data_IF_118150773082
#
_entry.id   IF_118150773082
#
_cell.length_a   1.000
_cell.length_b   1.000
_cell.length_c   1.000
_cell.angle_alpha   90.00
_cell.angle_beta   90.00
_cell.angle_gamma   90.00
#
_symmetry.space_group_name_H-M   'P 1'
#
loop_
_entity.id
_entity.type
_entity.pdbx_description
1 polymer ?
#
# COMPACT_ATOMS: atom_id res chain seq x y z
N UNK A 1 -10.56 21.03 -3.61
CA UNK A 1 -11.44 19.88 -3.80
C UNK A 1 -10.32 18.86 -3.31
N UNK A 2 -10.96 17.70 -2.04
CA UNK A 2 -9.72 17.09 -1.90
C UNK A 2 -10.08 15.95 -2.74
N UNK A 3 -11.29 15.16 -3.54
CA UNK A 3 -10.72 14.00 -4.44
C UNK A 3 -10.29 14.16 -5.84
N UNK A 4 -9.79 13.31 -5.91
CA UNK A 4 -8.63 13.29 -7.34
C UNK A 4 -9.64 12.69 -8.22
N UNK A 5 -10.78 11.99 -8.35
CA UNK A 5 -11.68 11.18 -9.10
C UNK A 5 -10.90 10.27 -9.76
N UNK A 6 -10.37 9.58 -9.11
CA UNK A 6 -9.65 8.05 -9.05
C UNK A 6 -10.33 6.61 -9.00
N UNK A 7 -10.24 5.93 -9.66
CA UNK A 7 -11.02 4.77 -9.20
C UNK A 7 -11.20 4.19 -8.31
N UNK A 8 -11.67 3.93 -7.41
CA UNK A 8 -11.80 3.27 -5.85
C UNK A 8 -11.11 1.61 -6.06
N UNK A 9 -10.38 1.66 -5.27
CA UNK A 9 -9.84 0.24 -5.22
C UNK A 9 -10.38 -0.39 -3.44
N UNK A 10 -9.83 -1.37 -3.22
CA UNK A 10 -10.68 -2.28 -1.85
C UNK A 10 -9.96 -3.56 -1.81
N UNK A 11 -9.22 -3.27 -0.66
CA UNK A 11 -8.87 -4.44 0.15
C UNK A 11 -8.68 -4.99 1.21
N UNK A 12 -7.74 -6.08 1.46
CA UNK A 12 -7.35 -6.50 2.82
C UNK A 12 -6.04 -6.19 3.08
N UNK A 13 -5.79 -6.12 4.55
CA UNK A 13 -4.63 -6.48 5.20
C UNK A 13 -4.41 -7.80 6.01
N UNK A 14 -2.83 -8.39 6.07
CA UNK A 14 -3.46 -9.95 6.81
C UNK A 14 -1.78 -9.63 7.17
N UNK A 15 -1.75 -10.21 8.77
CA UNK A 15 -0.53 -10.39 9.13
C UNK A 15 0.31 -11.96 8.67
N UNK A 16 1.16 -11.91 8.52
CA UNK A 16 1.55 -13.27 7.79
C UNK A 16 2.01 -14.06 8.87
N UNK A 17 1.16 -14.57 9.92
CA UNK A 17 1.00 -15.75 10.67
C UNK A 17 1.45 -16.58 10.32
N UNK A 18 2.50 -17.48 11.23
CA UNK A 18 2.80 -18.97 11.08
C UNK A 18 1.90 -20.36 11.36
N UNK A 19 1.20 -19.48 12.54
CA UNK A 19 0.01 -20.52 13.02
C UNK A 19 -1.15 -20.01 13.22
N UNK A 20 -2.16 -20.30 13.16
CA UNK A 20 -1.94 -21.53 12.37
C UNK A 20 -1.61 -21.46 10.78
N UNK A 21 -0.95 -22.14 9.90
CA UNK A 21 -0.08 -22.34 9.33
C UNK A 21 -1.63 -22.02 7.71
N UNK A 22 -2.27 -22.34 7.98
CA UNK A 22 -3.27 -22.26 6.67
C UNK A 22 -4.22 -20.78 7.46
N UNK A 23 -4.08 -20.16 8.14
CA UNK A 23 -4.73 -18.57 8.87
C UNK A 23 -4.54 -17.74 7.46
N UNK A 24 -3.31 -17.67 6.50
CA UNK A 24 -3.26 -16.45 5.63
C UNK A 24 -4.34 -16.43 4.22
N UNK A 25 -3.88 -18.07 3.90
CA UNK A 25 -3.90 -18.59 2.98
C UNK A 25 -5.25 -18.63 2.74
N UNK A 26 -6.31 -19.28 3.72
CA UNK A 26 -7.94 -18.77 4.32
C UNK A 26 -8.54 -17.41 3.85
N UNK A 27 -7.82 -16.18 4.50
CA UNK A 27 -8.22 -15.05 4.20
C UNK A 27 -8.14 -14.42 2.92
N UNK A 28 -7.04 -14.99 2.43
CA UNK A 28 -6.53 -14.20 0.96
C UNK A 28 -7.30 -15.12 0.25
N UNK A 29 -7.70 -16.46 0.34
CA UNK A 29 -8.57 -16.84 -1.18
C UNK A 29 -10.63 -16.41 -0.86
N UNK A 30 -10.24 -16.34 0.78
CA UNK A 30 -11.72 -15.39 0.71
C UNK A 30 -11.97 -14.45 0.34
N UNK A 31 -10.92 -13.20 0.09
CA UNK A 31 -10.62 -12.04 -0.90
C UNK A 31 -10.59 -12.30 -1.84
N UNK A 32 -9.68 -13.05 -2.64
CA UNK A 32 -9.82 -13.33 -3.84
C UNK A 32 -11.27 -13.51 -4.72
N UNK A 33 -11.92 -14.55 -4.09
CA UNK A 33 -13.20 -15.03 -4.28
C UNK A 33 -14.04 -13.83 -4.31
N UNK A 34 -14.26 -13.13 -3.57
CA UNK A 34 -15.08 -12.22 -3.04
C UNK A 34 -14.87 -10.95 -3.91
N UNK A 35 -13.86 -11.08 -4.58
CA UNK A 35 -13.34 -9.69 -6.14
C UNK A 35 -12.63 -8.53 -5.13
N UNK A 36 -12.67 -9.03 -4.14
CA UNK A 36 -11.55 -7.79 -3.92
C UNK A 36 -10.10 -7.58 -4.59
N UNK A 37 -9.68 -6.41 -4.58
CA UNK A 37 -8.92 -5.80 -5.88
C UNK A 37 -7.39 -6.16 -5.03
N UNK A 38 -6.81 -5.87 -3.89
CA UNK A 38 -5.75 -6.48 -3.38
C UNK A 38 -5.38 -7.05 -1.98
N UNK A 39 -4.32 -7.44 -1.43
CA UNK A 39 -3.93 -7.74 -0.47
C UNK A 39 -2.80 -7.21 0.00
N UNK A 40 -2.68 -6.82 1.02
CA UNK A 40 -1.57 -6.11 1.90
C UNK A 40 -0.96 -7.02 3.06
N UNK A 41 0.11 -7.25 2.70
CA UNK A 41 1.10 -8.26 3.95
C UNK A 41 2.11 -7.69 4.52
N UNK A 42 1.83 -7.63 6.13
CA UNK A 42 2.75 -6.91 6.73
C UNK A 42 4.44 -7.92 6.77
N UNK A 43 5.46 -6.61 6.57
CA UNK A 43 6.58 -7.11 6.47
C UNK A 43 7.50 -6.53 7.80
N UNK A 44 7.10 -7.22 8.96
CA UNK A 44 7.92 -7.17 10.15
C UNK A 44 8.80 -8.51 10.37
N UNK A 45 9.62 -9.15 9.69
CA UNK A 45 10.23 -10.22 10.11
C UNK A 45 11.38 -10.73 11.49
N UNK A 46 11.47 -9.39 12.06
CA UNK A 46 12.17 -9.42 13.08
C UNK A 46 10.87 -10.13 14.08
N UNK A 47 9.93 -9.92 13.76
CA UNK A 47 8.33 -10.80 14.51
C UNK A 47 8.53 -11.97 14.36
N UNK A 48 8.83 -12.67 15.91
CA UNK A 48 8.92 -14.22 16.00
C UNK A 48 7.68 -15.33 15.37
N UNK A 49 6.46 -14.88 15.20
CA UNK A 49 5.18 -15.59 15.08
C UNK A 49 4.85 -15.17 13.31
N UNK A 50 5.75 -14.59 12.73
CA UNK A 50 5.53 -13.77 11.47
C UNK A 50 6.28 -15.05 10.26
N UNK A 51 5.98 -15.57 9.11
CA UNK A 51 6.45 -16.13 8.08
C UNK A 51 7.10 -14.20 6.85
N UNK A 52 8.55 -14.84 6.51
CA UNK A 52 8.90 -13.93 5.69
C UNK A 52 7.67 -13.87 4.34
N UNK A 53 8.03 -12.36 4.19
CA UNK A 53 6.61 -11.75 3.81
C UNK A 53 6.71 -12.12 2.16
N UNK A 54 7.79 -12.19 1.41
CA UNK A 54 8.49 -12.72 -0.21
C UNK A 54 7.89 -14.01 -0.51
N UNK A 55 7.96 -14.75 0.99
CA UNK A 55 8.01 -16.05 0.45
C UNK A 55 6.11 -16.61 0.45
N UNK A 56 6.08 -15.96 1.48
CA UNK A 56 4.86 -15.95 1.79
C UNK A 56 3.62 -15.55 0.57
N UNK A 57 3.72 -14.72 -0.57
CA UNK A 57 3.57 -13.86 -1.66
C UNK A 57 3.48 -14.90 -2.38
N UNK A 58 5.09 -15.44 -2.90
CA UNK A 58 5.10 -16.28 -3.15
C UNK A 58 4.16 -17.66 -3.74
N UNK A 59 4.43 -17.98 -2.27
CA UNK A 59 3.17 -19.37 -2.46
C UNK A 59 1.28 -18.74 -2.36
N UNK A 60 1.06 -17.72 -2.11
CA UNK A 60 -0.04 -17.13 -2.40
C UNK A 60 -0.78 -16.85 -3.81
N UNK A 61 0.30 -16.55 -4.78
CA UNK A 61 0.21 -16.05 -6.38
C UNK A 61 -0.49 -16.99 -7.12
N UNK A 62 0.26 -18.35 -6.72
CA UNK A 62 -0.84 -19.76 -7.83
C UNK A 62 -1.54 -20.15 -7.18
N UNK A 63 -2.59 -19.79 -5.96
CA UNK A 63 -3.45 -20.12 -5.20
C UNK A 63 -4.65 -19.19 -5.58
N UNK A 64 -4.85 -18.09 -5.96
CA UNK A 64 -5.31 -16.94 -6.19
C UNK A 64 -5.34 -16.64 -7.75
N UNK A 65 -6.75 -15.91 -8.30
CA UNK A 65 -7.05 -15.61 -9.65
C UNK A 65 -6.32 -14.31 -10.47
N UNK A 66 -7.09 -13.40 -9.55
CA UNK A 66 -7.12 -11.85 -9.62
C UNK A 66 -6.09 -10.76 -8.82
N UNK A 67 -6.70 -11.35 -7.27
CA UNK A 67 -5.86 -10.27 -6.75
C UNK A 67 -5.21 -10.07 -6.64
N UNK A 68 -4.10 -8.92 -6.40
CA UNK A 68 -3.12 -8.20 -6.33
C UNK A 68 -2.22 -8.07 -5.24
N UNK A 69 -1.19 -8.24 -5.03
CA UNK A 69 -0.45 -8.02 -3.77
C UNK A 69 0.72 -7.31 -3.50
N UNK A 70 0.82 -6.66 -2.06
CA UNK A 70 1.60 -5.63 -2.18
C UNK A 70 2.25 -5.99 -0.50
N UNK A 71 3.79 -5.89 -0.36
CA UNK A 71 4.52 -5.68 1.38
C UNK A 71 3.58 -4.42 1.55
N UNK A 72 2.81 -4.59 2.91
CA UNK A 72 2.49 -3.27 4.01
C UNK A 72 3.29 -3.17 4.73
N UNK A 73 4.43 -2.70 4.83
CA UNK A 73 4.68 -2.09 3.66
C UNK A 73 6.09 -3.22 4.11
N UNK A 74 7.45 -3.29 3.09
CA UNK A 74 8.50 -4.33 2.47
C UNK A 74 9.24 -3.26 3.73
N UNK A 75 10.31 -3.82 4.64
CA UNK A 75 11.50 -3.16 5.37
C UNK A 75 11.98 -3.36 4.84
N UNK A 76 12.17 -1.94 4.01
CA UNK A 76 13.65 -1.57 3.37
C UNK A 76 15.26 -1.50 3.88
N UNK A 77 14.96 -1.66 5.56
CA UNK A 77 16.82 -1.72 6.04
C UNK A 77 17.20 -3.48 5.72
N UNK A 78 16.12 -4.38 5.70
CA UNK A 78 16.56 -5.88 5.76
C UNK A 78 16.35 -6.06 4.44
N UNK A 79 15.94 -5.14 3.32
CA UNK A 79 15.85 -5.72 2.07
C UNK A 79 16.95 -4.66 1.12
N UNK A 80 17.50 -5.22 0.48
CA UNK A 80 18.70 -4.45 -0.68
C UNK A 80 17.51 -4.16 -1.87
N UNK A 81 17.79 -2.83 -2.45
CA UNK A 81 16.37 -2.31 -2.82
C UNK A 81 16.73 -2.96 -4.64
N UNK A 82 17.69 -3.43 -4.99
CA UNK A 82 17.85 -3.98 -6.19
C UNK A 82 17.12 -6.23 -6.14
N UNK A 83 17.30 -6.13 -4.75
CA UNK A 83 16.68 -7.62 -4.79
C UNK A 83 15.49 -7.35 -4.45
N UNK A 84 14.95 -6.17 -3.78
CA UNK A 84 13.61 -5.93 -3.88
C UNK A 84 12.69 -5.95 -4.83
N UNK A 85 13.24 -4.85 -5.66
CA UNK A 85 13.10 -4.80 -7.78
C UNK A 85 13.17 -6.10 -8.18
N UNK A 86 14.16 -6.98 -7.63
CA UNK A 86 14.37 -8.19 -8.73
C UNK A 86 13.04 -9.49 -7.97
N UNK A 87 12.53 -9.38 -6.52
CA UNK A 87 11.75 -9.88 -6.29
C UNK A 87 10.23 -9.83 -6.99
N UNK A 88 10.05 -8.62 -6.80
CA UNK A 88 8.34 -8.19 -7.46
C UNK A 88 8.84 -8.58 -8.85
N UNK A 89 9.44 -7.65 -9.58
CA UNK A 89 9.16 -7.80 -11.47
C UNK A 89 9.23 -9.48 -11.41
N UNK A 90 9.96 -10.75 -10.46
CA UNK A 90 9.86 -12.14 -10.97
C UNK A 90 8.65 -12.22 -10.95
N UNK A 91 7.92 -11.99 -9.43
CA UNK A 91 6.31 -12.61 -9.22
C UNK A 91 5.49 -11.21 -10.13
N UNK A 92 5.87 -10.34 -10.18
CA UNK A 92 4.90 -10.20 -11.47
C UNK A 92 4.88 -10.76 -12.68
N UNK A 93 5.75 -10.59 -13.14
CA UNK A 93 6.28 -11.96 -14.19
C UNK A 93 5.38 -13.20 -13.94
N UNK A 94 5.66 -14.00 -12.98
CA UNK A 94 5.01 -15.15 -12.16
C UNK A 94 3.06 -15.16 -12.42
N UNK A 95 2.88 -13.74 -11.79
CA UNK A 95 1.04 -13.58 -11.87
C UNK A 95 0.77 -13.03 -12.75
N UNK A 96 1.24 -12.47 -13.63
CA UNK A 96 0.37 -11.93 -15.02
C UNK A 96 0.11 -10.35 -14.22
N UNK A 97 1.16 -10.12 -13.77
CA UNK A 97 0.63 -8.15 -13.27
C UNK A 97 -0.09 -8.25 -12.12
N UNK A 98 0.61 -9.19 -11.21
CA UNK A 98 -0.49 -8.91 -10.02
C UNK A 98 0.41 -8.04 -8.45
N UNK A 99 1.76 -7.94 -8.99
CA UNK A 99 2.60 -7.17 -7.91
C UNK A 99 2.39 -6.00 -7.50
N UNK A 100 2.23 -4.87 -6.45
CA UNK A 100 2.42 -4.03 -6.44
C UNK A 100 3.57 -3.41 -4.99
N UNK A 101 4.73 -2.94 -4.93
CA UNK A 101 5.77 -2.32 -3.87
C UNK A 101 5.27 -1.24 -3.03
N UNK A 102 4.71 -1.74 -1.48
CA UNK A 102 4.22 -0.94 -0.66
C UNK A 102 6.21 -1.22 -0.29
N UNK A 103 6.42 0.40 0.20
CA UNK A 103 7.78 0.28 0.56
C UNK A 103 7.84 1.36 1.92
N UNK A 104 8.55 1.03 3.10
CA UNK A 104 8.71 1.51 4.33
C UNK A 104 10.43 2.25 5.05
N UNK A 105 10.33 2.69 5.10
CA UNK A 105 12.08 3.43 5.19
C UNK A 105 12.54 3.04 6.35
N UNK A 106 12.08 1.78 7.34
CA UNK A 106 12.46 1.35 8.92
C UNK A 106 11.74 2.08 9.72
N UNK A 107 11.82 0.96 10.69
CA UNK A 107 11.12 1.44 12.68
C UNK A 107 11.78 0.55 13.32
N UNK A 108 11.54 0.51 14.58
CA UNK A 108 12.03 -0.63 15.04
C UNK A 108 13.16 -0.74 15.24
N UNK A 109 14.09 -0.10 15.19
CA UNK A 109 15.75 0.03 14.64
C UNK A 109 16.22 -0.62 15.65
N UNK A 110 15.85 -1.04 16.63
CA UNK A 110 16.31 -2.13 17.69
C UNK A 110 16.33 -3.85 16.82
N UNK A 111 15.06 -3.90 16.58
CA UNK A 111 14.96 -5.03 16.27
C UNK A 111 15.14 -5.02 14.91
N UNK A 112 15.42 -4.11 14.12
CA UNK A 112 16.34 -4.09 12.65
C UNK A 112 17.76 -4.46 13.00
N UNK A 113 18.32 -3.82 13.68
CA UNK A 113 20.01 -4.31 14.02
C UNK A 113 19.95 -5.56 14.82
N UNK A 114 19.08 -6.28 15.67
CA UNK A 114 19.36 -7.32 16.25
C UNK A 114 19.41 -8.51 14.76
N UNK A 115 18.91 -8.39 13.73
CA UNK A 115 18.74 -9.02 12.56
C UNK A 115 20.02 -8.79 11.35
N UNK A 116 21.25 -7.78 11.82
CA UNK A 116 22.25 -7.57 11.19
C UNK A 116 21.47 -5.91 10.12
N UNK A 117 20.32 -5.84 10.37
CA UNK A 117 20.22 -4.25 9.40
C UNK A 117 20.72 -2.92 10.13
N UNK A 118 20.98 -1.95 9.59
CA UNK A 118 21.94 -0.82 9.51
C UNK A 118 20.57 0.24 10.72
N UNK A 119 21.12 0.75 11.20
CA UNK A 119 20.42 1.71 12.46
C UNK A 119 20.54 2.86 11.22
N UNK A 120 19.48 3.82 11.13
CA UNK A 120 19.23 5.12 10.85
C UNK A 120 18.53 6.33 11.33
N UNK A 121 19.45 7.31 11.13
CA UNK A 121 18.51 8.28 12.01
C UNK A 121 17.25 9.03 10.48
N UNK A 122 16.75 9.78 11.15
CA UNK A 122 15.47 10.30 10.35
C UNK A 122 15.41 10.57 9.29
N UNK A 123 16.74 11.27 8.70
CA UNK A 123 17.27 12.20 8.04
C UNK A 123 17.65 11.08 6.75
N UNK A 124 18.77 9.97 7.33
CA UNK A 124 18.91 8.90 6.54
C UNK A 124 18.23 8.23 5.84
N UNK A 125 16.86 7.66 6.63
CA UNK A 125 16.26 6.92 6.52
C UNK A 125 15.24 7.35 5.17
N UNK A 126 14.94 8.78 5.26
CA UNK A 126 14.35 9.69 4.07
C UNK A 126 15.55 9.94 2.45
N UNK A 127 16.90 9.83 2.68
CA UNK A 127 17.67 9.84 1.49
C UNK A 127 17.92 8.24 1.29
N UNK A 128 18.17 7.16 2.33
CA UNK A 128 18.39 5.74 2.07
C UNK A 128 16.48 5.46 0.55
N UNK A 129 15.73 6.10 1.51
CA UNK A 129 14.39 5.58 0.63
C UNK A 129 14.14 6.14 -0.69
N UNK A 130 14.62 7.65 -0.81
CA UNK A 130 15.20 8.14 -2.26
C UNK A 130 15.65 7.73 -3.14
N UNK A 131 16.83 7.37 -2.52
CA UNK A 131 17.95 5.96 -3.63
C UNK A 131 17.34 4.92 -3.85
N UNK A 132 16.54 4.42 -2.70
CA UNK A 132 15.79 2.96 -2.85
C UNK A 132 14.71 3.07 -4.15
N UNK A 133 14.02 3.87 -4.05
CA UNK A 133 13.02 4.33 -5.14
C UNK A 133 14.31 4.26 -6.72
N UNK A 134 14.91 4.68 -6.62
CA UNK A 134 15.70 5.51 -8.22
C UNK A 134 16.36 3.73 -8.19
N UNK A 135 16.95 3.19 -7.50
CA UNK A 135 17.76 1.78 -7.70
C UNK A 135 16.38 0.72 -7.94
N UNK A 136 14.93 1.15 -7.71
CA UNK A 136 14.60 -0.42 -7.91
C UNK A 136 13.76 0.29 -9.49
N UNK A 137 13.39 1.84 -9.76
CA UNK A 137 12.86 2.01 -11.00
C UNK A 137 14.36 1.87 -11.95
N UNK A 138 15.42 1.96 -11.90
CA UNK A 138 16.52 1.92 -12.97
C UNK A 138 16.30 -0.18 -13.33
N UNK A 139 16.15 -0.63 -11.65
CA UNK A 139 15.60 -2.37 -11.74
C UNK A 139 14.94 -2.55 -13.10
N UNK A 140 14.10 -2.26 -13.08
CA UNK A 140 12.79 -2.18 -14.11
C UNK A 140 13.05 -1.59 -15.24
N UNK A 141 14.05 -0.70 -15.58
CA UNK A 141 14.43 0.03 -16.59
C UNK A 141 15.18 -1.11 -17.81
N UNK A 142 14.96 -0.63 -19.25
CA UNK A 142 15.21 -1.30 -19.94
C UNK A 142 16.87 -1.22 -20.57
N UNK A 143 17.56 -0.46 -19.33
CA UNK A 143 18.83 -0.08 -19.46
C UNK A 143 19.67 -1.54 -19.18
N UNK A 144 20.49 -1.83 -20.27
CA UNK A 144 21.48 -2.93 -20.68
C UNK A 144 22.66 -2.89 -19.38
N UNK A 145 23.04 -2.10 -18.89
CA UNK A 145 24.46 -2.23 -17.44
C UNK A 145 23.47 -0.79 -16.60
N UNK A 146 23.24 -1.24 -15.42
CA UNK A 146 23.16 -0.27 -14.31
C UNK A 146 24.13 0.27 -13.56
N UNK A 147 24.46 1.33 -13.63
CA UNK A 147 25.24 2.17 -12.80
C UNK A 147 24.70 3.21 -12.02
N UNK A 148 25.04 3.01 -10.29
CA UNK A 148 24.17 3.69 -9.33
C UNK A 148 25.13 4.15 -8.15
N UNK A 149 25.25 5.47 -7.87
CA UNK A 149 26.64 5.75 -6.97
C UNK A 149 25.66 6.79 -5.91
N UNK A 150 25.11 6.01 -5.04
CA UNK A 150 24.25 6.85 -3.74
C UNK A 150 25.32 6.52 -2.44
N UNK A 151 25.15 7.27 -1.69
CA UNK A 151 25.27 7.16 0.03
C UNK A 151 24.82 6.02 0.58
N UNK A 152 23.61 5.08 0.38
CA UNK A 152 23.36 4.31 0.87
C UNK A 152 23.58 2.57 0.37
N UNK A 153 23.57 2.83 -1.29
CA UNK A 153 23.22 2.13 -1.99
C UNK A 153 24.13 2.32 -3.48
N UNK A 154 24.97 1.04 -3.83
CA UNK A 154 25.59 1.26 -5.35
C UNK A 154 25.27 0.28 -5.82
N UNK A 155 25.52 0.52 -7.96
CA UNK A 155 25.21 -0.46 -8.36
C UNK A 155 26.68 -0.63 -9.57
N UNK A 156 26.99 -1.45 -9.72
CA UNK A 156 27.93 -1.71 -10.63
C UNK A 156 28.45 -2.61 -11.63
N UNK A 157 27.63 -1.83 -12.87
CA UNK A 157 27.00 -2.78 -13.95
C UNK A 157 25.76 -4.30 -14.04
N UNK A 158 25.41 -4.04 -12.95
CA UNK A 158 24.25 -4.91 -13.10
C UNK A 158 23.54 -4.74 -14.19
N UNK A 159 23.00 -6.32 -14.43
CA UNK A 159 22.14 -6.15 -16.06
C UNK A 159 20.97 -6.48 -15.60
N UNK A 160 20.02 -5.32 -15.53
CA UNK A 160 18.52 -5.20 -15.11
C UNK A 160 17.76 -6.66 -15.50
N UNK A 161 16.53 -6.76 -14.99
CA UNK A 161 15.07 -7.58 -15.56
C UNK A 161 15.63 -9.00 -14.30
N UNK A 162 14.10 -9.78 -14.44
CA UNK A 162 13.33 -9.39 -15.48
C UNK A 162 12.35 -7.75 -15.68
N UNK A 163 12.02 -7.55 -16.83
CA UNK A 163 11.34 -6.53 -16.64
C UNK A 163 9.78 -6.51 -16.62
N UNK A 164 9.17 -6.09 -15.45
CA UNK A 164 7.68 -6.71 -15.04
C UNK A 164 7.02 -6.95 -16.27
N UNK A 165 5.62 -7.44 -15.84
CA UNK A 165 4.55 -7.11 -17.28
C UNK A 165 3.69 -6.28 -17.24
N UNK A 166 4.00 -5.41 -15.95
CA UNK A 166 2.73 -4.03 -15.86
C UNK A 166 3.84 -2.95 -15.06
N UNK A 167 3.21 -2.34 -15.06
CA UNK A 167 4.08 -0.73 -14.39
C UNK A 167 4.13 -1.04 -12.78
N UNK A 168 4.91 -1.94 -12.19
CA UNK A 168 4.85 -1.78 -10.69
C UNK A 168 4.73 -0.16 -9.88
N UNK A 169 3.67 0.08 -9.08
CA UNK A 169 3.51 1.15 -8.01
C UNK A 169 4.27 0.83 -6.91
N UNK A 170 5.14 2.19 -6.60
CA UNK A 170 5.96 2.48 -5.25
C UNK A 170 4.95 2.93 -4.25
N UNK A 171 4.32 2.70 -3.76
CA UNK A 171 3.48 2.89 -2.54
C UNK A 171 4.14 2.93 -0.99
N UNK A 172 4.39 4.20 -0.67
CA UNK A 172 5.29 4.22 0.32
C UNK A 172 4.32 5.25 2.13
N UNK A 173 4.55 4.09 2.95
CA UNK A 173 4.16 4.33 4.37
C UNK A 173 5.12 5.49 5.26
N UNK A 174 3.93 6.38 5.57
CA UNK A 174 5.06 7.48 5.83
C UNK A 174 3.88 8.61 6.68
N UNK A 175 4.52 8.99 7.33
CA UNK A 175 3.56 10.08 8.58
C UNK A 175 4.41 11.85 8.47
N UNK A 176 5.92 11.85 8.10
CA UNK A 176 6.69 12.97 8.49
C UNK A 176 6.85 13.94 6.94
N UNK A 177 7.14 14.78 7.68
CA UNK A 177 6.79 16.22 6.33
C UNK A 177 7.99 15.93 5.22
N UNK A 178 8.85 15.29 5.57
CA UNK A 178 10.26 14.80 5.18
C UNK A 178 10.04 13.79 3.39
N UNK A 179 9.44 12.72 4.05
CA UNK A 179 9.24 11.37 3.22
C UNK A 179 7.70 11.80 2.77
N UNK A 180 6.36 12.32 2.81
CA UNK A 180 5.40 12.43 2.38
C UNK A 180 5.60 14.07 1.25
N UNK A 181 6.90 14.90 1.38
CA UNK A 181 7.39 15.48 -0.10
C UNK A 181 7.88 14.33 -1.03
N UNK A 182 9.11 13.57 -0.27
CA UNK A 182 9.69 12.56 -1.20
C UNK A 182 8.97 11.62 -1.62
N UNK A 183 7.18 10.99 -1.40
CA UNK A 183 6.08 10.76 -2.19
C UNK A 183 5.68 11.68 -3.13
N UNK A 184 5.60 12.87 -3.08
CA UNK A 184 4.99 13.68 -3.97
C UNK A 184 6.14 13.45 -5.05
N UNK A 185 7.17 13.95 -4.83
CA UNK A 185 8.30 13.91 -5.84
C UNK A 185 8.18 12.62 -6.66
N UNK A 186 7.97 11.49 -5.81
CA UNK A 186 9.30 10.16 -6.45
C UNK A 186 8.50 8.56 -6.79
N UNK A 187 7.57 8.40 -5.19
CA UNK A 187 6.34 7.21 -5.23
C UNK A 187 4.67 7.78 -6.04
N UNK A 188 5.12 6.59 -6.29
CA UNK A 188 3.34 6.63 -7.15
C UNK A 188 2.17 6.06 -6.03
N UNK A 189 2.46 6.24 -4.63
CA UNK A 189 1.21 5.92 -3.47
C UNK A 189 1.66 6.45 -2.50
N UNK A 190 0.52 6.96 -1.76
CA UNK A 190 0.94 6.81 -0.11
C UNK A 190 -0.37 5.94 0.47
N UNK A 191 0.65 5.24 1.45
CA UNK A 191 0.07 4.16 2.45
C UNK A 191 -0.34 4.30 3.77
N UNK A 192 -0.77 5.46 4.57
CA UNK A 192 -0.47 5.31 6.03
C UNK A 192 -1.99 4.16 6.79
N UNK A 193 -2.03 4.56 8.04
CA UNK A 193 -2.85 3.59 8.88
C UNK A 193 -3.66 4.27 9.72
N UNK A 194 -4.90 3.87 9.40
CA UNK A 194 -5.81 4.95 10.65
C UNK A 194 -5.26 5.14 12.10
N UNK A 195 -4.76 3.74 12.67
CA UNK A 195 -4.09 3.96 13.83
C UNK A 195 -3.21 4.61 14.13
N UNK A 196 -2.53 4.98 13.25
CA UNK A 196 -1.55 6.00 13.23
C UNK A 196 -1.66 7.70 12.91
N UNK A 197 -2.35 7.64 12.26
CA UNK A 197 -3.22 9.07 11.46
C UNK A 197 -4.62 9.08 11.42
N UNK A 198 -5.09 9.65 12.15
CA UNK A 198 -6.60 9.83 12.90
C UNK A 198 -7.20 11.03 11.16
N UNK A 199 -8.38 10.37 10.20
CA UNK A 199 -8.80 11.11 9.28
C UNK A 199 -8.85 12.65 9.26
N UNK A 200 -8.58 13.28 10.52
CA UNK A 200 -8.85 14.73 10.03
C UNK A 200 -7.52 15.78 9.69
N UNK A 201 -6.27 14.70 10.17
CA UNK A 201 -5.20 15.00 9.32
C UNK A 201 -4.85 14.70 8.21
N UNK A 202 -5.52 13.71 7.43
CA UNK A 202 -5.47 13.52 5.83
C UNK A 202 -5.00 14.85 5.43
N UNK A 203 -5.82 15.91 5.52
CA UNK A 203 -5.91 17.19 4.31
C UNK A 203 -4.67 17.75 4.64
N UNK A 204 -4.05 17.95 5.69
CA UNK A 204 -2.77 18.63 5.79
C UNK A 204 -1.62 17.72 5.36
N UNK A 205 -1.63 16.26 5.30
CA UNK A 205 -0.69 15.92 5.04
C UNK A 205 -0.72 15.36 3.57
N UNK A 206 -2.22 15.41 2.73
CA UNK A 206 -1.91 15.16 1.37
C UNK A 206 -1.73 16.42 0.41
N UNK A 207 -1.99 18.01 1.15
CA UNK A 207 -1.56 18.98 0.86
C UNK A 207 -0.14 18.90 0.88
N UNK A 208 0.61 18.68 1.23
CA UNK A 208 2.58 18.27 1.44
C UNK A 208 2.99 17.77 0.41
N UNK A 209 1.90 16.82 0.02
CA UNK A 209 2.36 15.89 -1.30
C UNK A 209 1.93 16.17 -2.16
N UNK A 210 0.70 16.91 -2.16
CA UNK A 210 0.42 17.53 -3.98
C UNK A 210 1.33 18.28 -4.05
N UNK A 211 1.66 19.44 -3.29
CA UNK A 211 3.10 20.61 -3.16
C UNK A 211 4.13 20.17 -3.99
N UNK A 212 4.78 18.76 -3.57
CA UNK A 212 5.83 18.76 -3.91
C UNK A 212 5.60 17.82 -5.27
N UNK A 213 4.31 17.37 -5.19
CA UNK A 213 4.16 16.43 -6.70
C UNK A 213 4.47 17.60 -7.97
N UNK A 214 3.66 18.77 -7.50
CA UNK A 214 3.86 20.08 -8.53
C UNK A 214 5.13 20.66 -8.84
N UNK A 215 5.37 20.79 -7.53
CA UNK A 215 6.94 21.33 -7.49
C UNK A 215 8.00 20.38 -8.77
N UNK A 216 7.83 19.23 -8.88
CA UNK A 216 8.63 18.03 -9.35
C UNK A 216 8.04 18.16 -10.98
N UNK A 217 6.45 18.66 -11.22
CA UNK A 217 6.25 18.71 -12.44
C UNK A 217 4.98 17.39 -12.64
N UNK A 218 4.49 17.18 -11.36
CA UNK A 218 3.61 15.91 -11.43
C UNK A 218 2.23 16.41 -11.10
N UNK A 219 1.68 15.23 -11.38
CA UNK A 219 0.13 15.48 -11.65
C UNK A 219 -0.39 14.78 -10.23
N UNK A 220 -1.05 15.60 -8.65
CA UNK A 220 -1.24 14.86 -7.59
C UNK A 220 -2.21 13.86 -7.71
N UNK A 221 -3.06 13.80 -8.82
CA UNK A 221 -4.15 12.39 -9.20
C UNK A 221 -3.11 11.75 -9.52
N UNK A 222 -2.17 11.59 -9.94
CA UNK A 222 -1.04 10.42 -10.56
C UNK A 222 -1.00 9.42 -9.36
N UNK A 223 -0.91 9.99 -8.15
CA UNK A 223 -0.29 8.95 -6.39
C UNK A 223 -1.56 8.48 -5.94
N UNK A 224 -1.34 7.35 -6.20
CA UNK A 224 -2.97 6.50 -4.95
C UNK A 224 -2.62 7.47 -4.00
N UNK A 225 -3.79 7.11 -3.27
CA UNK A 225 -4.19 7.00 -1.83
C UNK A 225 -5.02 6.39 -0.95
N UNK A 226 -3.92 5.06 -0.41
CA UNK A 226 -4.46 4.19 -0.04
C UNK A 226 -4.18 4.60 1.38
N UNK A 227 -5.67 3.95 2.51
CA UNK A 227 -5.79 3.90 4.11
C UNK A 227 -6.12 2.39 4.59
N UNK A 228 -4.94 2.20 5.17
CA UNK A 228 -5.17 1.05 6.01
C UNK A 228 -6.08 1.47 7.25
N UNK A 229 -7.57 0.22 7.11
CA UNK A 229 -8.75 0.41 8.39
C UNK A 229 -8.39 -0.82 8.74
N UNK A 230 -8.03 -0.24 10.55
CA UNK A 230 -8.85 -1.12 11.32
C UNK A 230 -10.09 -0.58 11.90
N UNK A 231 -11.29 -2.02 11.89
CA UNK A 231 -12.60 -1.84 12.43
C UNK A 231 -13.23 -3.53 12.69
N UNK A 232 -14.40 -2.92 12.58
CA UNK A 232 -15.42 -4.45 12.65
C UNK A 232 -16.60 -4.19 12.22
N UNK A 233 -17.29 -4.83 10.98
CA UNK A 233 -18.73 -4.74 10.82
C UNK A 233 -19.32 -5.86 11.46
N UNK A 234 -20.42 -4.68 12.37
CA UNK A 234 -21.10 -5.51 13.22
C UNK A 234 -22.56 -4.53 13.34
N UNK A 235 -23.63 -5.07 14.26
CA UNK A 235 -24.50 -4.36 14.46
C UNK A 235 -24.41 -3.11 15.20
N UNK A 236 -23.73 -2.59 15.90
CA UNK A 236 -24.17 -1.88 17.11
C UNK A 236 -22.99 -1.11 16.55
N UNK A 237 -22.87 0.72 16.46
CA UNK A 237 -22.20 1.27 16.19
C UNK A 237 -21.16 1.72 17.93
N UNK A 238 -20.30 1.46 17.74
CA UNK A 238 -19.04 1.34 18.85
C UNK A 238 -17.84 2.46 18.63
N UNK A 239 -17.30 2.88 17.32
CA UNK A 239 -16.48 3.78 16.67
C UNK A 239 -16.25 3.99 15.70
N UNK A 240 -15.11 4.50 14.98
CA UNK A 240 -15.33 5.46 14.00
C UNK A 240 -15.49 3.86 12.36
N UNK A 241 -14.72 3.20 12.47
CA UNK A 241 -15.15 1.84 11.80
C UNK A 241 -15.28 0.65 12.54
N UNK A 242 -15.86 0.51 13.80
CA UNK A 242 -16.73 -0.74 14.22
C UNK A 242 -18.45 -0.28 14.40
N UNK A 243 -18.70 -0.64 13.56
CA UNK A 243 -20.23 -0.35 13.02
C UNK A 243 -20.85 -1.22 11.97
N UNK A 244 -22.10 -0.22 11.82
CA UNK A 244 -23.10 -1.32 10.80
C UNK A 244 -22.80 -0.84 9.60
N UNK A 245 -23.38 -1.83 8.72
CA UNK A 245 -22.89 -1.10 7.32
C UNK A 245 -22.94 -0.19 6.48
N UNK A 246 -24.02 0.40 7.17
CA UNK A 246 -24.50 2.04 6.41
C UNK A 246 -23.64 3.05 7.39
N UNK A 247 -22.87 2.55 7.88
CA UNK A 247 -21.75 3.48 8.79
C UNK A 247 -20.61 3.46 8.30
N UNK A 248 -20.11 2.24 7.12
CA UNK A 248 -18.95 1.74 7.04
C UNK A 248 -19.34 2.80 5.73
N UNK A 249 -20.21 2.62 4.95
CA UNK A 249 -20.42 3.17 3.53
C UNK A 249 -20.38 4.70 3.87
N UNK A 250 -20.89 5.49 4.91
CA UNK A 250 -20.47 6.84 4.88
C UNK A 250 -19.50 7.26 5.24
N UNK A 251 -18.54 6.39 6.24
CA UNK A 251 -17.55 7.11 6.44
C UNK A 251 -16.56 6.80 5.26
N UNK A 252 -16.18 5.47 5.03
CA UNK A 252 -15.84 5.67 3.71
C UNK A 252 -15.87 6.26 2.27
N UNK A 253 -16.72 6.24 1.78
CA UNK A 253 -17.53 7.70 0.89
C UNK A 253 -17.25 9.12 1.54
N UNK A 254 -17.28 9.67 2.59
CA UNK A 254 -16.55 10.71 3.42
C UNK A 254 -15.15 10.86 3.27
N UNK A 255 -13.96 9.76 3.29
CA UNK A 255 -12.75 9.82 3.07
C UNK A 255 -12.65 9.75 1.71
N UNK A 256 -13.25 9.06 0.83
CA UNK A 256 -13.04 9.48 -0.37
C UNK A 256 -13.36 10.84 -1.39
N UNK A 257 -14.08 11.36 -0.55
CA UNK A 257 -14.65 12.75 -1.32
C UNK A 257 -14.14 13.99 -0.34
N UNK A 258 -14.47 13.86 0.96
CA UNK A 258 -13.57 15.05 1.54
C UNK A 258 -12.25 14.68 1.44
N UNK A 259 -11.30 14.14 1.56
CA UNK A 259 -10.15 13.33 2.15
C UNK A 259 -9.27 12.98 0.78
N UNK A 260 -9.97 12.55 -0.22
CA UNK A 260 -9.33 12.15 -1.35
C UNK A 260 -8.35 10.68 -1.43
N UNK A 261 -9.34 9.87 -0.81
CA UNK A 261 -8.68 8.34 -0.38
C UNK A 261 -8.86 8.02 -1.14
N UNK A 262 -8.58 6.96 -2.14
CA UNK A 262 -8.82 6.01 -3.15
C UNK A 262 -9.01 4.76 -3.00
N UNK A 263 -8.30 4.28 -2.24
CA UNK A 263 -7.85 3.08 -2.02
C UNK A 263 -7.86 2.53 -0.61
N UNK A 264 -9.19 1.62 -0.26
CA UNK A 264 -9.09 1.37 1.46
C UNK A 264 -8.57 -0.37 1.14
N UNK A 265 -7.93 -0.17 2.29
CA UNK A 265 -7.24 -1.76 3.01
C UNK A 265 -7.70 -2.19 4.12
N UNK A 266 -8.61 -2.77 4.30
CA UNK A 266 -9.51 -3.50 5.48
C UNK A 266 -8.32 -4.39 6.17
N UNK A 267 -8.60 -4.06 7.62
CA UNK A 267 -7.96 -4.68 8.21
C UNK A 267 -8.86 -5.23 9.33
N UNK A 268 -9.40 -6.40 9.67
CA UNK A 268 -10.59 -6.90 10.65
C UNK A 268 -9.92 -7.25 11.46
N UNK A 269 -10.73 -6.93 12.62
CA UNK A 269 -10.14 -7.17 14.17
C UNK A 269 -10.40 -8.46 14.80
N UNK A 270 -11.41 -9.41 13.85
CA UNK A 270 -11.73 -10.46 14.45
C UNK A 270 -12.73 -11.46 13.19
N UNK A 271 -12.90 -12.73 13.06
CA UNK A 271 -13.71 -13.35 12.04
C UNK A 271 -13.06 -13.06 10.82
N UNK A 272 -11.76 -12.63 10.44
CA UNK A 272 -11.14 -12.23 9.68
C UNK A 272 -12.06 -12.71 8.07
N UNK A 273 -12.17 -13.85 7.94
CA UNK A 273 -13.12 -14.29 6.68
C UNK A 273 -14.68 -13.71 6.20
N UNK A 274 -14.76 -13.97 7.34
CA UNK A 274 -16.80 -13.69 7.16
C UNK A 274 -16.62 -12.06 7.35
N UNK A 275 -15.33 -11.39 7.70
CA UNK A 275 -15.97 -9.67 7.76
C UNK A 275 -14.84 -9.38 6.49
N UNK A 276 -14.25 -10.29 6.09
CA UNK A 276 -13.85 -9.56 4.23
C UNK A 276 -14.64 -9.72 3.50
N UNK A 277 -15.53 -11.27 3.38
CA UNK A 277 -16.56 -11.32 2.87
C UNK A 277 -17.85 -10.61 2.96
N UNK A 278 -17.92 -9.78 4.25
CA UNK A 278 -18.92 -9.00 4.53
C UNK A 278 -18.93 -7.65 3.59
N UNK A 279 -17.33 -7.26 3.68
CA UNK A 279 -16.84 -5.99 3.10
C UNK A 279 -16.51 -5.93 1.57
N UNK A 280 -16.79 -7.18 1.08
CA UNK A 280 -16.48 -6.99 -0.54
C UNK A 280 -18.14 -7.36 -0.83
N UNK A 281 -19.13 -8.15 -0.27
CA UNK A 281 -20.03 -8.46 -0.54
C UNK A 281 -21.23 -6.97 -0.48
N UNK A 282 -21.26 -6.36 0.74
CA UNK A 282 -22.03 -5.26 0.99
C UNK A 282 -21.33 -4.12 1.25
N UNK A 283 -20.46 -3.42 1.57
CA UNK A 283 -19.71 -2.56 1.81
C UNK A 283 -19.05 -1.87 0.79
N UNK A 284 -18.29 -2.63 0.05
CA UNK A 284 -17.34 -2.45 -1.36
C UNK A 284 -18.46 -1.68 -2.49
N UNK A 285 -19.40 -2.85 -2.49
CA UNK A 285 -20.69 -1.79 -3.86
C UNK A 285 -21.33 -0.81 -3.39
N UNK A 286 -22.09 -0.78 -2.63
CA UNK A 286 -22.53 0.22 -1.93
C UNK A 286 -21.41 1.64 -1.59
N UNK A 287 -20.03 1.87 -1.25
CA UNK A 287 -19.43 2.81 -1.64
C UNK A 287 -19.34 3.35 -2.76
N UNK A 288 -18.83 2.36 -3.66
CA UNK A 288 -19.09 2.45 -5.26
C UNK A 288 -20.52 3.40 -5.75
N UNK A 289 -21.32 3.15 -5.10
CA UNK A 289 -22.62 3.55 -5.61
C UNK A 289 -22.47 5.17 -5.22
N UNK A 290 -22.19 5.20 -4.08
CA UNK A 290 -22.37 6.45 -3.10
C UNK A 290 -21.80 7.33 -3.52
N UNK A 291 -20.30 7.12 -3.75
CA UNK A 291 -18.71 7.92 -4.26
C UNK A 291 -19.48 8.42 -6.14
N UNK A 292 -19.81 7.58 -6.34
CA UNK A 292 -20.31 8.12 -8.02
C UNK A 292 -21.55 8.43 -7.68
N UNK A 293 -22.39 8.34 -7.36
CA UNK A 293 -23.80 9.97 -6.87
C UNK A 293 -22.97 10.83 -6.67
N UNK A 294 -22.27 10.77 -5.53
CA UNK A 294 -21.84 12.61 -5.32
C UNK A 294 -21.30 13.13 -6.35
N UNK A 295 -20.03 12.08 -6.66
CA UNK A 295 -19.04 13.01 -8.39
C UNK A 295 -20.18 13.57 -9.21
N UNK A 296 -20.74 12.54 -9.27
CA UNK A 296 -21.90 13.13 -10.42
C UNK A 296 -22.79 14.48 -10.25
N UNK A 297 -23.43 14.61 -8.88
CA UNK A 297 -24.04 16.31 -8.27
C UNK A 297 -22.96 17.19 -8.18
N UNK A 298 -21.42 16.82 -8.14
CA UNK A 298 -20.74 17.57 -7.68
C UNK A 298 -20.30 18.33 -9.43
N UNK A 299 -20.48 17.30 -10.31
CA UNK A 299 -19.94 17.76 -11.79
C UNK A 299 -21.28 18.13 -12.56
N UNK A 300 -22.39 18.38 -12.05
CA UNK A 300 -23.60 19.13 -12.44
C UNK A 300 -23.47 20.73 -12.09
N UNK A 301 -23.19 20.70 -10.79
CA UNK A 301 -23.29 22.16 -9.80
C UNK A 301 -21.61 22.80 -10.73
N UNK A 302 -20.56 22.24 -11.08
CA UNK A 302 -19.73 22.73 -11.80
C UNK A 302 -19.67 23.51 -13.15
N UNK A 303 -20.94 23.08 -13.51
CA UNK A 303 -21.72 23.34 -15.06
C UNK A 303 -22.54 24.64 -14.98
N UNK A 304 -23.10 24.95 -13.79
CA UNK A 304 -24.26 25.96 -13.50
C UNK A 304 -23.34 27.09 -12.98
#
# INVERSE_FOLDING_TARGET
>A
MSDYGRELEFGTSVEPLADPPDWVTHIVRAADRAGLDLVGIQDHPYQRRFLDTWTLISTLVPITEQIRFFPDVANLPLRPPAMLAKAAASLDVLSGGRIEMGLGAGAFWDAVAAMDGPRRSPGEAVRATEEAIKVMQLVWSDERSLRFDGEFYSLRGMRPGPHPVHEIGIWVGAYRPRMLRLIGRLADGWVPSLGYLPPEKLPEMQKRIDEAAVEAGREPKEIRRAYNLGGRIGEEHRGLLDGPIDHWVEELARFAIEFGMDTFIYWPSEDHVRQVELFASEVVPAVREAVAAERSRAGTRSQR
#
